data_IF_565850072512
#
_entry.id   IF_565850072512
#
_cell.length_a   1.000
_cell.length_b   1.000
_cell.length_c   1.000
_cell.angle_alpha   90.00
_cell.angle_beta   90.00
_cell.angle_gamma   90.00
#
_symmetry.space_group_name_H-M   'P 1'
#
loop_
_entity.id
_entity.type
_entity.pdbx_description
1 polymer ?
#
# COMPACT_ATOMS: atom_id res chain seq x y z
N UNK A 1 3.02 1.78 -19.28
CA UNK A 1 2.07 1.98 -18.24
C UNK A 1 3.27 2.91 -17.40
N UNK A 2 3.16 3.26 -16.70
CA UNK A 2 3.86 4.11 -15.48
C UNK A 2 4.10 3.94 -14.07
N UNK A 3 5.49 3.73 -13.80
CA UNK A 3 5.79 3.49 -12.77
C UNK A 3 5.39 4.12 -11.79
N UNK A 4 4.33 4.38 -10.45
CA UNK A 4 4.25 5.43 -9.45
C UNK A 4 5.46 5.36 -8.29
N UNK A 5 5.84 6.33 -8.37
CA UNK A 5 6.19 7.62 -7.53
C UNK A 5 5.68 8.37 -6.85
N UNK A 6 6.35 8.53 -5.41
CA UNK A 6 5.71 9.68 -4.70
C UNK A 6 5.67 11.03 -5.16
N UNK A 7 5.89 11.73 -6.14
CA UNK A 7 5.48 12.86 -6.93
C UNK A 7 4.50 12.32 -8.13
N UNK A 8 4.20 10.86 -8.58
CA UNK A 8 2.83 10.85 -9.46
C UNK A 8 1.11 11.53 -8.75
N UNK A 9 1.28 11.81 -7.94
CA UNK A 9 0.20 12.00 -6.75
C UNK A 9 0.15 13.13 -5.58
N UNK A 10 0.04 14.01 -5.38
CA UNK A 10 -0.20 14.60 -4.03
C UNK A 10 -0.44 13.43 -3.40
N UNK A 11 0.48 13.30 -2.24
CA UNK A 11 0.93 12.90 -0.98
C UNK A 11 1.00 14.02 0.62
N UNK A 12 0.74 13.35 1.52
CA UNK A 12 0.86 14.05 3.05
C UNK A 12 1.85 12.72 3.91
N UNK A 13 2.41 13.22 4.77
CA UNK A 13 3.63 12.24 5.82
C UNK A 13 3.17 11.20 5.76
N UNK A 14 3.83 10.24 6.45
CA UNK A 14 3.34 9.06 6.94
C UNK A 14 2.76 9.69 8.68
N UNK A 15 1.35 8.56 8.92
CA UNK A 15 1.20 9.28 10.35
C UNK A 15 1.84 8.40 11.33
N UNK A 16 1.46 9.64 12.45
CA UNK A 16 2.55 9.19 13.85
C UNK A 16 2.23 8.05 14.36
N UNK A 17 0.44 7.99 14.28
CA UNK A 17 -0.03 6.66 15.29
C UNK A 17 -0.35 5.91 14.54
N UNK A 18 0.09 4.66 14.25
CA UNK A 18 0.31 3.39 13.73
C UNK A 18 -0.28 2.21 14.55
N UNK A 19 -0.92 0.97 14.16
CA UNK A 19 -0.95 -0.19 14.42
C UNK A 19 -0.51 -1.49 13.67
N UNK A 20 0.42 -1.94 14.36
CA UNK A 20 1.48 -3.27 13.79
C UNK A 20 0.16 -4.29 12.67
N UNK A 21 0.14 -4.92 11.88
CA UNK A 21 -0.34 -5.81 11.14
C UNK A 21 0.33 -6.88 10.61
N UNK A 22 -0.32 -7.95 11.53
CA UNK A 22 0.34 -9.50 10.92
C UNK A 22 0.22 -9.80 9.83
N UNK A 23 0.44 -9.47 8.55
CA UNK A 23 0.11 -9.55 7.22
C UNK A 23 0.95 -10.50 6.44
N UNK A 24 0.79 -12.17 6.80
CA UNK A 24 1.61 -12.98 5.99
C UNK A 24 1.41 -13.42 4.58
N UNK A 25 1.81 -12.49 3.40
CA UNK A 25 2.01 -12.25 2.24
C UNK A 25 2.63 -13.19 1.63
N UNK A 26 3.20 -13.67 0.36
CA UNK A 26 4.28 -14.57 -0.53
C UNK A 26 3.75 -14.34 -1.88
N UNK A 27 4.61 -13.18 -2.39
CA UNK A 27 4.93 -12.93 -4.00
C UNK A 27 5.77 -14.12 -4.98
N UNK A 28 5.14 -14.31 -5.94
CA UNK A 28 6.46 -15.00 -6.94
C UNK A 28 7.15 -13.51 -7.55
N UNK A 29 8.15 -13.68 -8.16
CA UNK A 29 8.77 -12.82 -8.74
C UNK A 29 8.31 -11.85 -9.48
N UNK A 30 7.41 -12.25 -10.74
CA UNK A 30 6.74 -11.97 -11.65
C UNK A 30 5.88 -11.19 -10.88
N UNK A 31 4.78 -11.28 -9.71
CA UNK A 31 4.12 -10.51 -8.90
C UNK A 31 4.66 -9.28 -8.28
N UNK A 32 5.76 -9.98 -7.26
CA UNK A 32 6.74 -8.88 -7.04
C UNK A 32 7.05 -7.33 -8.54
N UNK A 33 7.29 -7.93 -9.51
CA UNK A 33 7.80 -7.00 -10.44
C UNK A 33 6.59 -6.16 -10.39
N UNK A 34 5.36 -6.70 -10.52
CA UNK A 34 4.24 -5.98 -10.99
C UNK A 34 3.43 -5.15 -10.17
N UNK A 35 3.87 -5.67 -8.72
CA UNK A 35 3.64 -4.55 -6.95
C UNK A 35 4.45 -3.51 -7.07
N UNK A 36 5.91 -3.72 -7.56
CA UNK A 36 6.70 -2.63 -7.42
C UNK A 36 6.30 -1.32 -8.29
N UNK A 37 5.67 -1.64 -9.06
CA UNK A 37 5.57 -0.99 -10.00
C UNK A 37 4.03 0.28 -9.35
N UNK A 38 4.01 -0.16 -7.99
CA UNK A 38 2.69 0.80 -8.09
C UNK A 38 1.46 0.92 -9.15
N UNK A 39 0.48 1.64 -8.28
CA UNK A 39 -0.76 2.17 -8.87
C UNK A 39 -1.15 3.68 -8.64
N UNK A 40 -1.39 4.16 -10.21
CA UNK A 40 -1.67 5.60 -10.17
C UNK A 40 -3.42 5.65 -10.20
N UNK A 41 -4.31 6.35 -9.70
CA UNK A 41 -5.39 5.89 -10.14
C UNK A 41 -6.07 7.12 -11.38
N UNK A 42 -6.98 6.84 -12.11
CA UNK A 42 -7.15 7.29 -13.64
C UNK A 42 -8.26 7.89 -13.29
N UNK A 43 -9.28 7.55 -12.10
CA UNK A 43 -11.05 8.56 -12.13
C UNK A 43 -10.97 8.91 -11.14
N UNK A 44 -12.46 9.22 -10.74
CA UNK A 44 -12.56 9.77 -9.47
C UNK A 44 -13.20 8.70 -8.41
N UNK A 45 -13.55 7.47 -8.96
CA UNK A 45 -14.10 6.99 -8.20
C UNK A 45 -12.63 5.59 -7.66
N UNK A 46 -11.93 5.82 -7.97
CA UNK A 46 -10.31 4.55 -7.53
C UNK A 46 -9.53 6.16 -6.48
N UNK A 47 -9.74 5.36 -5.52
CA UNK A 47 -9.71 6.43 -3.86
C UNK A 47 -8.47 6.14 -3.33
N UNK A 48 -7.69 5.09 -4.55
CA UNK A 48 -5.82 4.69 -4.20
C UNK A 48 -5.35 5.44 -4.68
N UNK A 49 -3.88 5.63 -4.26
CA UNK A 49 -2.96 5.87 -4.64
C UNK A 49 -1.74 4.86 -3.94
N UNK A 50 -0.88 4.19 -4.70
CA UNK A 50 -0.08 3.20 -4.05
C UNK A 50 1.44 3.35 -4.86
N UNK A 51 2.55 3.56 -4.02
CA UNK A 51 3.97 3.61 -5.05
C UNK A 51 5.04 2.75 -3.93
N UNK A 52 5.54 2.46 -4.50
CA UNK A 52 7.06 1.11 -4.08
C UNK A 52 8.13 2.70 -3.57
N UNK A 53 8.61 2.23 -2.50
CA UNK A 53 9.64 3.31 -2.10
C UNK A 53 10.89 2.76 -0.83
N UNK A 54 11.91 2.29 -1.46
CA UNK A 54 12.78 2.07 -0.26
C UNK A 54 12.33 1.16 0.38
N UNK A 55 11.76 -0.13 -0.14
CA UNK A 55 11.25 -1.75 0.49
C UNK A 55 9.77 -1.05 0.90
N UNK A 56 9.23 -0.49 0.70
CA UNK A 56 7.97 -0.17 1.35
C UNK A 56 6.56 0.15 0.01
N UNK A 57 5.76 -0.59 0.14
CA UNK A 57 3.96 0.10 -0.67
C UNK A 57 3.62 1.15 0.37
N UNK A 58 3.67 2.19 -0.26
CA UNK A 58 2.58 2.85 0.63
C UNK A 58 1.23 2.98 0.04
N UNK A 59 0.25 2.87 1.04
CA UNK A 59 -1.44 3.12 0.33
C UNK A 59 -1.98 4.49 0.73
N UNK A 60 -1.91 5.67 -0.22
CA UNK A 60 -2.70 6.56 -0.03
C UNK A 60 -3.79 6.65 -0.72
N UNK A 61 -4.53 7.55 -0.04
CA UNK A 61 -5.87 8.34 -0.36
C UNK A 61 -5.33 9.19 -1.47
N UNK A 62 -5.88 8.91 -2.62
CA UNK A 62 -6.00 9.83 -4.15
C UNK A 62 -6.74 11.03 -3.82
N UNK A 63 -7.52 11.23 -3.07
CA UNK A 63 -7.98 12.41 -3.30
C UNK A 63 -7.32 13.48 -1.94
N UNK A 64 -7.31 12.71 -1.03
CA UNK A 64 -6.50 13.75 0.26
C UNK A 64 -4.81 13.73 0.39
N UNK A 65 -4.59 12.76 -0.04
CA UNK A 65 -3.01 12.22 0.10
C UNK A 65 -2.68 11.61 1.58
N UNK A 66 -3.50 11.10 2.29
CA UNK A 66 -3.20 10.30 3.75
C UNK A 66 -2.79 9.02 3.19
N UNK A 67 -1.46 8.72 4.04
CA UNK A 67 -1.28 7.88 4.14
C UNK A 67 -2.05 7.01 4.80
N UNK A 68 -2.19 5.49 5.00
CA UNK A 68 -3.58 4.94 5.66
C UNK A 68 -2.47 3.50 5.65
N UNK A 69 -1.84 2.64 4.84
CA UNK A 69 -0.94 1.67 4.91
C UNK A 69 0.49 1.94 4.37
N UNK A 70 1.50 0.87 5.29
CA UNK A 70 2.62 0.58 4.95
C UNK A 70 2.69 -0.73 4.52
N UNK A 71 3.86 -1.58 4.01
CA UNK A 71 3.83 -2.41 3.67
C UNK A 71 5.05 -2.99 3.37
N UNK A 72 5.79 -3.60 4.39
CA UNK A 72 7.48 -3.92 3.87
C UNK A 72 7.36 -5.46 2.96
N UNK A 73 8.40 -5.13 2.24
CA UNK A 73 8.66 -6.26 1.44
C UNK A 73 10.24 -6.96 1.56
N UNK A 74 10.35 -8.27 1.95
CA UNK A 74 12.05 -8.47 1.67
C UNK A 74 12.38 -8.17 0.39
N UNK A 75 13.59 -7.85 0.23
CA UNK A 75 13.92 -7.42 -0.94
C UNK A 75 14.52 -8.51 -1.92
N UNK A 76 14.30 -9.74 -1.80
CA UNK A 76 14.40 -10.63 -2.65
C UNK A 76 14.60 -11.06 -3.79
N UNK A 77 15.15 -11.84 -4.20
CA UNK A 77 15.26 -12.12 -5.84
C UNK A 77 14.64 -13.63 -6.35
N UNK A 78 14.36 -14.31 -4.85
CA UNK A 78 13.57 -15.08 -4.83
C UNK A 78 12.39 -15.51 -4.44
N UNK A 79 10.91 -14.60 -4.97
CA UNK A 79 9.61 -14.48 -4.20
C UNK A 79 10.46 -13.43 -3.52
N UNK A 80 9.17 -12.76 -2.90
CA UNK A 80 9.07 -11.36 -2.19
C UNK A 80 7.91 -11.61 -1.22
N UNK A 81 8.30 -11.77 0.00
CA UNK A 81 7.54 -11.75 1.43
C UNK A 81 7.14 -10.54 1.50
N UNK A 82 6.02 -10.46 2.71
CA UNK A 82 5.89 -9.22 3.44
C UNK A 82 6.71 -9.67 5.06
N UNK A 83 7.49 -8.57 5.24
CA UNK A 83 7.75 -8.53 6.84
C UNK A 83 7.62 -7.98 7.50
N UNK A 84 6.63 -6.59 7.57
CA UNK A 84 6.23 -5.56 7.91
C UNK A 84 4.84 -4.70 7.50
N UNK A 85 3.68 -4.85 8.41
CA UNK A 85 2.55 -3.84 7.41
C UNK A 85 2.13 -3.43 8.84
N UNK A 86 1.79 -2.45 8.44
CA UNK A 86 0.99 -1.40 9.51
C UNK A 86 -0.57 -0.32 8.81
N UNK A 87 -0.96 0.04 9.96
CA UNK A 87 -2.25 1.04 9.68
C UNK A 87 -2.36 2.03 10.23
N UNK A 88 -2.57 3.01 9.87
CA UNK A 88 -2.98 4.56 9.98
C UNK A 88 -3.71 4.31 11.55
N UNK A 89 -4.08 4.74 12.52
CA UNK A 89 -4.50 5.22 13.51
C UNK A 89 -5.29 6.25 14.16
N UNK A 90 -4.75 7.58 13.10
CA UNK A 90 -5.20 8.81 13.16
C UNK A 90 -6.62 8.81 13.02
N UNK A 91 -7.60 8.86 13.67
CA UNK A 91 -9.02 9.13 13.45
C UNK A 91 -9.50 10.36 12.64
N UNK A 92 -8.56 11.18 12.52
CA UNK A 92 -9.03 12.38 12.03
C UNK A 92 -8.54 12.20 10.54
N UNK A 93 -7.96 11.10 9.86
CA UNK A 93 -7.55 10.72 8.62
C UNK A 93 -7.73 9.79 8.04
N UNK A 94 -8.57 8.73 9.03
CA UNK A 94 -8.72 7.21 8.49
C UNK A 94 -9.30 6.65 9.80
N UNK A 95 -10.63 6.39 9.90
CA UNK A 95 -11.76 5.69 10.78
C UNK A 95 -11.73 4.09 10.42
N UNK A 96 -10.88 3.71 10.61
CA UNK A 96 -10.36 2.04 10.57
C UNK A 96 -11.36 1.56 11.31
N UNK A 97 -12.10 0.80 10.80
CA UNK A 97 -13.30 -0.21 11.70
C UNK A 97 -11.85 -1.62 12.40
N UNK A 98 -10.71 -1.48 12.17
CA UNK A 98 -10.48 -2.29 13.14
C UNK A 98 -9.17 -2.96 11.91
N UNK A 99 -7.84 -4.48 13.29
CA UNK A 99 -7.06 -5.00 12.31
C UNK A 99 -7.34 -5.57 11.30
N UNK A 100 -8.59 -6.32 11.40
CA UNK A 100 -8.84 -7.61 10.21
C UNK A 100 -9.97 -7.10 9.07
N UNK A 101 -10.26 -5.44 9.38
CA UNK A 101 -10.64 -4.58 8.23
C UNK A 101 -9.56 -4.20 7.12
N UNK A 102 -8.82 -3.75 8.14
CA UNK A 102 -7.51 -3.26 7.36
C UNK A 102 -6.48 -4.25 6.52
N UNK A 103 -6.65 -5.76 7.30
CA UNK A 103 -5.85 -6.74 6.60
C UNK A 103 -6.61 -6.82 5.24
N UNK A 104 -7.88 -7.00 5.29
CA UNK A 104 -8.61 -7.69 4.22
C UNK A 104 -8.43 -6.45 3.36
N UNK A 105 -8.48 -5.17 3.66
CA UNK A 105 -8.42 -4.08 2.47
C UNK A 105 -7.50 -4.30 1.80
N UNK A 106 -5.85 -4.42 2.37
CA UNK A 106 -4.77 -4.46 2.21
C UNK A 106 -4.62 -5.94 1.01
N UNK A 107 -4.87 -6.60 1.59
CA UNK A 107 -4.93 -7.55 0.21
C UNK A 107 -5.64 -7.91 -0.77
N UNK A 108 -6.97 -6.83 -0.70
CA UNK A 108 -8.18 -6.85 -1.81
C UNK A 108 -7.34 -5.85 -2.71
N UNK A 109 -6.70 -4.28 -2.05
CA UNK A 109 -5.99 -3.44 -3.28
C UNK A 109 -4.77 -4.10 -3.52
N UNK A 110 -4.41 -5.12 -3.32
CA UNK A 110 -3.10 -5.65 -3.84
C UNK A 110 -2.76 -6.67 -5.14
N UNK A 111 -4.48 -7.57 -4.69
CA UNK A 111 -5.01 -8.19 -6.04
C UNK A 111 -5.43 -7.32 -6.56
N UNK A 112 -6.33 -6.01 -6.52
CA UNK A 112 -7.12 -5.51 -7.43
C UNK A 112 -6.76 -4.48 -8.11
N UNK A 113 -5.09 -3.88 -7.98
CA UNK A 113 -4.58 -2.64 -8.51
C UNK A 113 -3.13 -3.22 -8.94
N UNK A 114 -2.51 -4.24 -8.30
CA UNK A 114 -0.96 -4.36 -8.20
C UNK A 114 -0.78 -6.06 -9.01
N UNK A 115 -1.71 -6.39 -8.95
CA UNK A 115 -1.85 -8.13 -9.77
C UNK A 115 -2.40 -8.13 -11.33
N UNK A 116 -2.75 -6.51 -11.73
CA UNK A 116 -3.64 -6.49 -12.87
C UNK A 116 -2.96 -6.40 -14.38
#
# INVERSE_FOLDING_TARGET
>A
MDIATRTSRKTLPLPVERESLELGLLFSDDEAERIKRGHIPKDMDDKWFIFFEEGWLYFHRSWTGHCIYGVRLDGSPSGVRVIEAWASRNKDEYNSPGVETDLRMIEQLIATRLLV
#
